data_IF_650936909633
#
_entry.id   IF_650936909633
#
_cell.length_a   1.000
_cell.length_b   1.000
_cell.length_c   1.000
_cell.angle_alpha   90.00
_cell.angle_beta   90.00
_cell.angle_gamma   90.00
#
_symmetry.space_group_name_H-M   'P 1'
#
loop_
_entity.id
_entity.type
_entity.pdbx_description
1 polymer ?
#
# COMPACT_ATOMS: atom_id res chain seq x y z
N UNK A 1 -25.55 5.42 -0.56
CA UNK A 1 -24.07 5.62 -0.46
C UNK A 1 -23.78 5.06 -1.63
N UNK A 2 -22.87 5.53 -2.55
CA UNK A 2 -22.62 5.16 -3.89
C UNK A 2 -20.90 4.41 -3.45
N UNK A 3 -21.21 2.95 -3.91
CA UNK A 3 -19.57 2.40 -3.99
C UNK A 3 -18.66 2.98 -4.96
N UNK A 4 -17.65 3.83 -3.93
CA UNK A 4 -16.82 4.08 -4.49
C UNK A 4 -16.01 2.96 -5.33
N UNK A 5 -15.00 3.43 -6.33
CA UNK A 5 -14.95 2.70 -7.58
C UNK A 5 -13.52 1.88 -6.52
N UNK A 6 -13.35 1.06 -7.30
CA UNK A 6 -11.64 0.78 -7.02
C UNK A 6 -10.83 1.10 -7.53
N UNK A 7 -9.61 1.40 -6.55
CA UNK A 7 -8.47 1.99 -7.38
C UNK A 7 -7.07 1.86 -7.48
N UNK A 8 -6.21 1.96 -7.60
CA UNK A 8 -4.63 1.63 -7.67
C UNK A 8 -4.05 2.17 -6.77
N UNK A 9 -3.35 1.83 -5.80
CA UNK A 9 -2.57 3.18 -5.00
C UNK A 9 -1.06 2.32 -4.90
N UNK A 10 -0.44 3.61 -4.93
CA UNK A 10 1.40 3.01 -5.17
C UNK A 10 1.50 3.78 -3.54
N UNK A 11 2.19 2.57 -2.77
CA UNK A 11 2.61 2.64 -0.90
C UNK A 11 3.93 2.33 -1.43
N UNK A 12 4.94 3.94 -1.22
CA UNK A 12 6.19 3.78 -0.52
C UNK A 12 6.53 3.36 0.94
N UNK A 13 7.25 2.36 1.13
CA UNK A 13 7.30 1.74 2.66
C UNK A 13 8.77 1.44 2.49
N UNK A 14 9.78 1.63 3.53
CA UNK A 14 11.12 1.22 4.36
C UNK A 14 11.13 0.49 5.25
N UNK A 15 11.48 -1.06 4.75
CA UNK A 15 11.31 -1.78 6.48
C UNK A 15 11.48 -3.74 5.51
N UNK A 16 11.22 -4.30 6.55
CA UNK A 16 11.00 -5.57 6.56
C UNK A 16 10.42 -6.20 6.65
N UNK A 17 10.43 -7.43 6.39
CA UNK A 17 9.17 -8.82 7.14
C UNK A 17 10.24 -9.52 7.56
N UNK A 18 9.67 -10.73 7.75
CA UNK A 18 10.75 -11.96 8.86
C UNK A 18 11.45 -12.87 7.33
N UNK A 19 11.24 -12.51 6.40
CA UNK A 19 12.14 -12.96 5.19
C UNK A 19 13.26 -12.15 4.85
N UNK A 20 13.44 -10.85 5.26
CA UNK A 20 14.07 -9.75 4.61
C UNK A 20 13.65 -8.67 4.38
N UNK A 21 14.24 -7.66 3.26
CA UNK A 21 13.89 -6.57 2.80
C UNK A 21 13.01 -6.51 2.25
N UNK A 22 11.69 -5.45 2.57
CA UNK A 22 10.12 -5.45 1.69
C UNK A 22 10.51 -4.45 -0.19
N UNK A 23 9.97 -4.79 -0.58
CA UNK A 23 9.88 -3.35 -2.07
C UNK A 23 9.87 -2.34 -1.35
N UNK A 24 10.50 -1.19 -1.57
CA UNK A 24 10.45 0.14 -1.31
C UNK A 24 9.16 1.06 -1.97
N UNK A 25 9.20 0.66 -3.09
CA UNK A 25 7.17 1.00 -3.94
C UNK A 25 6.42 -0.28 -4.42
N UNK A 26 5.38 -0.40 -3.23
CA UNK A 26 4.00 -1.65 -3.64
C UNK A 26 2.92 -1.11 -4.62
N UNK A 27 2.59 -1.45 -5.57
CA UNK A 27 1.24 -1.46 -5.68
C UNK A 27 0.00 -2.28 -4.88
N UNK A 28 -1.11 -1.41 -4.88
CA UNK A 28 -2.41 -2.23 -4.11
C UNK A 28 -3.39 -1.46 -4.77
N UNK A 29 -4.68 -2.78 -4.69
CA UNK A 29 -5.85 -2.29 -5.17
C UNK A 29 -6.47 -1.92 -4.02
N UNK A 30 -7.34 -0.83 -3.60
CA UNK A 30 -8.56 -0.61 -2.51
C UNK A 30 -9.34 0.46 -2.77
N UNK A 31 -10.39 0.37 -2.01
CA UNK A 31 -11.08 1.05 -2.20
C UNK A 31 -11.03 2.90 -1.60
N UNK A 32 -9.98 2.76 -0.53
CA UNK A 32 -9.22 4.11 -0.49
C UNK A 32 -7.90 3.80 0.43
N UNK A 33 -7.12 5.20 0.20
CA UNK A 33 -6.17 5.53 0.89
C UNK A 33 -5.77 4.28 2.12
N UNK A 34 -6.56 4.56 3.24
CA UNK A 34 -6.39 4.08 4.31
C UNK A 34 -6.52 2.49 4.33
N UNK A 35 -7.84 2.12 3.02
CA UNK A 35 -7.61 0.36 3.03
C UNK A 35 -6.64 -0.04 1.97
N UNK A 36 -5.87 0.58 1.27
CA UNK A 36 -4.45 0.39 0.30
C UNK A 36 -3.53 0.36 1.81
N UNK A 37 -3.18 1.19 2.64
CA UNK A 37 -2.60 0.66 4.07
C UNK A 37 -2.19 -0.58 4.73
N UNK A 38 -3.70 -1.18 4.77
CA UNK A 38 -4.35 -2.21 5.75
C UNK A 38 -3.59 -3.25 4.35
N UNK A 39 -4.35 -3.34 3.39
CA UNK A 39 -4.51 -4.22 2.32
C UNK A 39 -2.33 -4.59 2.06
N UNK A 40 -1.48 -3.55 2.43
CA UNK A 40 -0.58 -3.69 2.19
C UNK A 40 -0.26 -4.61 3.64
N UNK A 41 -0.48 -4.17 5.03
CA UNK A 41 -0.17 -5.10 5.73
C UNK A 41 -0.31 -6.41 5.95
N UNK A 42 -1.55 -6.23 5.81
CA UNK A 42 -2.32 -8.13 5.52
C UNK A 42 -1.44 -8.87 4.68
N UNK A 43 -1.06 -8.02 3.53
CA UNK A 43 -0.04 -9.25 2.04
C UNK A 43 1.10 -8.89 2.74
N UNK A 44 2.12 -8.03 3.30
CA UNK A 44 3.51 -8.14 3.32
C UNK A 44 3.47 -8.47 4.69
N UNK A 45 2.98 -8.56 5.62
CA UNK A 45 3.03 -8.76 7.41
C UNK A 45 4.78 -7.96 7.64
N UNK A 46 4.74 -6.44 7.39
CA UNK A 46 6.34 -5.94 7.83
C UNK A 46 6.32 -6.43 9.41
N UNK A 47 7.48 -6.47 9.67
CA UNK A 47 7.98 -7.07 10.99
C UNK A 47 8.65 -5.28 11.84
N UNK A 48 9.20 -4.61 10.95
CA UNK A 48 9.62 -2.94 11.08
C UNK A 48 9.56 -2.08 9.65
N UNK A 49 9.29 -1.10 9.84
CA UNK A 49 9.69 -0.06 9.15
C UNK A 49 8.58 1.27 8.74
N UNK A 50 8.64 2.06 8.32
CA UNK A 50 7.75 3.15 7.73
C UNK A 50 7.50 3.33 6.86
N UNK A 51 6.22 4.06 6.50
CA UNK A 51 5.53 4.38 5.48
C UNK A 51 6.33 5.80 5.05
N UNK A 52 6.83 5.70 3.73
CA UNK A 52 7.46 7.70 3.44
C UNK A 52 6.02 7.87 2.93
N UNK A 53 5.25 8.41 3.36
CA UNK A 53 4.16 9.44 3.05
C UNK A 53 2.87 8.46 3.11
N UNK A 54 1.94 9.27 2.38
CA UNK A 54 0.09 8.55 2.64
C UNK A 54 0.71 8.07 0.95
N UNK A 55 -0.55 6.52 0.97
CA UNK A 55 -0.81 5.85 -0.48
C UNK A 55 -0.95 6.99 -1.84
N UNK A 56 -0.27 7.46 -2.48
CA UNK A 56 -0.55 7.75 -3.68
C UNK A 56 -1.43 7.14 -4.55
N UNK A 57 -2.84 7.87 -4.81
CA UNK A 57 -3.60 7.05 -5.84
C UNK A 57 -3.47 7.14 -7.50
N UNK A 58 -2.65 6.32 -7.79
CA UNK A 58 -2.24 6.04 -9.30
C UNK A 58 -3.11 5.26 -10.62
N UNK A 59 -4.43 5.45 -10.33
CA UNK A 59 -5.50 4.55 -10.81
C UNK A 59 -5.68 5.23 -12.32
N UNK A 60 -4.75 6.68 -12.94
CA UNK A 60 -4.88 7.10 -13.89
C UNK A 60 -3.34 7.24 -14.68
N UNK A 61 -2.80 6.35 -13.87
CA UNK A 61 -1.28 6.90 -14.49
C UNK A 61 -1.15 5.55 -14.72
N UNK A 62 -1.38 4.42 -14.92
CA UNK A 62 -1.29 3.04 -15.16
C UNK A 62 -1.53 2.47 -16.83
#
# INVERSE_FOLDING_TARGET
MQAQAMRVYQIAFSGRDAQGVLPMFTRVKAMTSKKAVRAFVERYKPVSGWFLGDPEDITDKV
#
